data_IF_795058720946
#
_entry.id   IF_795058720946
#
_cell.length_a   1.000
_cell.length_b   1.000
_cell.length_c   1.000
_cell.angle_alpha   90.00
_cell.angle_beta   90.00
_cell.angle_gamma   90.00
#
_symmetry.space_group_name_H-M   'P 1'
#
loop_
_entity.id
_entity.type
_entity.pdbx_description
1 polymer ?
#
# COMPACT_ATOMS: atom_id res chain seq x y z
N UNK A 1 -38.12 25.82 36.74
CA UNK A 1 -38.43 24.08 36.82
C UNK A 1 -38.77 23.78 35.39
N UNK A 2 -37.80 22.97 34.61
CA UNK A 2 -38.20 21.90 33.19
C UNK A 2 -37.36 21.02 33.75
N UNK A 3 -37.74 19.87 33.40
CA UNK A 3 -36.94 18.36 33.57
C UNK A 3 -36.06 18.40 32.11
N UNK A 4 -34.77 17.79 32.62
CA UNK A 4 -33.79 17.29 31.81
C UNK A 4 -33.86 16.00 31.74
N UNK A 5 -34.26 15.30 30.35
CA UNK A 5 -34.49 13.83 29.91
C UNK A 5 -32.88 13.60 29.34
N UNK A 6 -32.37 12.57 29.37
CA UNK A 6 -30.71 12.41 28.53
C UNK A 6 -31.44 11.49 27.80
N UNK A 7 -31.61 11.90 26.13
CA UNK A 7 -31.18 10.91 25.28
C UNK A 7 -30.14 10.16 24.51
N UNK A 8 -30.37 8.98 24.87
CA UNK A 8 -29.47 7.63 25.07
C UNK A 8 -29.54 7.39 23.44
N UNK A 9 -28.47 7.57 22.58
CA UNK A 9 -28.25 6.80 21.55
C UNK A 9 -28.58 5.34 21.26
N UNK A 10 -28.96 4.67 20.35
CA UNK A 10 -28.90 3.46 20.11
C UNK A 10 -27.50 2.62 19.84
N UNK A 11 -26.97 1.46 20.60
CA UNK A 11 -25.60 1.54 20.08
C UNK A 11 -25.96 0.04 18.88
N UNK A 12 -25.28 0.03 17.90
CA UNK A 12 -25.52 -0.94 16.85
C UNK A 12 -25.62 -0.86 15.67
N UNK A 13 -24.21 0.07 14.92
CA UNK A 13 -24.41 0.13 13.41
C UNK A 13 -23.04 -0.03 13.23
N UNK A 14 -22.17 -1.08 12.92
CA UNK A 14 -20.73 -1.16 13.18
C UNK A 14 -20.16 -2.14 11.91
N UNK A 15 -20.73 -3.15 11.55
CA UNK A 15 -20.06 -4.14 10.44
C UNK A 15 -20.55 -4.28 9.34
N UNK A 16 -21.23 -3.87 9.00
CA UNK A 16 -22.17 -4.44 7.39
C UNK A 16 -21.58 -2.82 6.33
N UNK A 17 -21.19 -1.83 6.78
CA UNK A 17 -20.71 -0.70 6.13
C UNK A 17 -19.34 -0.98 5.87
N UNK A 18 -18.70 -1.84 6.57
CA UNK A 18 -16.95 -1.75 6.74
C UNK A 18 -17.00 -2.63 4.85
N UNK A 19 -17.79 -3.88 5.18
CA UNK A 19 -17.71 -4.54 3.87
C UNK A 19 -18.16 -4.21 2.70
N UNK A 20 -19.08 -3.01 2.48
CA UNK A 20 -19.59 -2.22 1.44
C UNK A 20 -18.49 -1.33 0.65
N UNK A 21 -17.90 -0.77 1.76
CA UNK A 21 -16.67 0.34 0.92
C UNK A 21 -15.51 -0.34 0.54
N UNK A 22 -14.82 -1.76 1.05
CA UNK A 22 -14.10 -2.48 0.24
C UNK A 22 -14.52 -2.89 -0.18
N UNK A 23 -16.25 -3.15 -0.81
CA UNK A 23 -16.83 -4.23 -2.08
C UNK A 23 -16.22 -2.70 -3.10
N UNK A 24 -16.97 -1.44 -2.52
CA UNK A 24 -16.80 -0.94 -4.31
C UNK A 24 -15.44 -0.42 -4.62
N UNK A 25 -14.00 -0.08 -3.68
CA UNK A 25 -13.25 -0.47 -4.22
C UNK A 25 -12.80 -1.72 -5.86
N UNK A 26 -12.92 -2.61 -5.18
CA UNK A 26 -12.69 -4.09 -5.63
C UNK A 26 -14.26 -3.97 -7.04
N UNK A 27 -15.12 -4.05 -6.79
CA UNK A 27 -16.56 -4.03 -7.98
C UNK A 27 -15.93 -2.37 -8.47
N UNK A 28 -15.49 -1.98 -8.80
CA UNK A 28 -14.96 -1.08 -9.67
C UNK A 28 -14.10 -1.43 -10.29
N UNK A 29 -12.74 -2.24 -9.88
CA UNK A 29 -12.07 -2.98 -10.14
C UNK A 29 -12.12 -3.77 -10.73
N UNK A 30 -13.14 -4.39 -10.68
CA UNK A 30 -13.82 -6.04 -11.42
C UNK A 30 -14.91 -6.00 -12.82
N UNK A 31 -15.40 -4.56 -12.63
CA UNK A 31 -16.34 -3.75 -13.46
C UNK A 31 -15.45 -3.31 -14.93
N UNK A 32 -14.39 -2.55 -14.12
CA UNK A 32 -13.37 -2.01 -15.24
C UNK A 32 -12.75 -3.33 -16.08
N UNK A 33 -12.32 -4.37 -15.76
CA UNK A 33 -12.05 -5.74 -16.21
C UNK A 33 -13.04 -6.26 -17.10
N UNK A 34 -14.18 -5.92 -16.89
CA UNK A 34 -15.69 -6.93 -17.34
C UNK A 34 -15.93 -5.25 -18.72
N UNK A 35 -15.64 -4.40 -18.76
CA UNK A 35 -15.98 -3.24 -20.19
C UNK A 35 -14.84 -3.48 -20.89
N UNK A 36 -13.86 -4.23 -20.66
CA UNK A 36 -12.90 -4.80 -21.59
C UNK A 36 -12.58 -5.83 -22.76
N UNK A 37 -14.12 -6.27 -22.47
CA UNK A 37 -14.56 -7.76 -23.61
C UNK A 37 -15.50 -7.43 -24.23
N UNK A 38 -14.92 -6.57 -25.22
CA UNK A 38 -15.65 -6.56 -26.31
C UNK A 38 -15.69 -7.16 -27.68
N UNK A 39 -14.32 -8.17 -27.90
CA UNK A 39 -14.31 -9.01 -28.74
C UNK A 39 -13.95 -9.88 -28.09
N UNK A 40 -14.29 -11.19 -27.35
CA UNK A 40 -13.38 -12.51 -27.19
C UNK A 40 -14.11 -13.71 -27.02
N UNK A 41 -14.15 -14.63 -28.06
CA UNK A 41 -14.51 -15.68 -27.96
C UNK A 41 -15.16 -16.44 -26.82
N UNK A 42 -16.36 -17.12 -26.97
CA UNK A 42 -17.43 -17.41 -26.14
C UNK A 42 -16.67 -18.95 -25.26
N UNK A 43 -15.71 -19.30 -25.98
CA UNK A 43 -14.94 -20.35 -24.96
C UNK A 43 -14.49 -19.69 -23.88
N UNK A 44 -13.49 -18.46 -23.77
CA UNK A 44 -13.17 -17.75 -22.90
C UNK A 44 -14.65 -17.40 -21.69
N UNK A 45 -15.92 -16.48 -21.64
CA UNK A 45 -16.91 -16.87 -21.38
C UNK A 45 -17.14 -17.44 -20.09
N UNK A 46 -17.13 -18.84 -20.51
CA UNK A 46 -17.80 -20.25 -19.75
C UNK A 46 -16.52 -20.14 -18.47
N UNK A 47 -14.94 -20.01 -19.18
CA UNK A 47 -14.04 -20.03 -18.57
C UNK A 47 -14.13 -19.14 -16.96
N UNK A 48 -14.23 -18.05 -17.81
CA UNK A 48 -14.51 -16.94 -16.71
C UNK A 48 -15.63 -16.93 -15.72
N UNK A 49 -16.95 -17.46 -15.95
CA UNK A 49 -17.91 -17.90 -15.16
C UNK A 49 -17.46 -18.51 -13.98
N UNK A 50 -16.82 -19.89 -14.73
CA UNK A 50 -16.34 -21.03 -13.98
C UNK A 50 -15.81 -20.08 -12.53
N UNK A 51 -14.90 -19.71 -12.99
CA UNK A 51 -14.06 -19.16 -11.73
C UNK A 51 -14.64 -18.33 -11.37
N UNK A 52 -15.65 -17.36 -11.36
CA UNK A 52 -16.68 -16.20 -10.50
C UNK A 52 -16.94 -17.49 -9.42
N UNK A 53 -17.88 -18.65 -10.03
CA UNK A 53 -18.94 -19.45 -9.45
C UNK A 53 -17.53 -20.28 -7.96
N UNK A 54 -16.60 -20.34 -8.75
CA UNK A 54 -15.65 -20.98 -7.10
C UNK A 54 -15.47 -20.11 -6.75
N UNK A 55 -14.94 -18.97 -7.00
CA UNK A 55 -15.11 -17.68 -6.19
C UNK A 55 -16.03 -17.73 -5.17
N UNK A 56 -17.15 -17.81 -5.44
CA UNK A 56 -18.42 -17.39 -4.89
C UNK A 56 -18.76 -18.69 -3.59
N UNK A 57 -18.20 -19.88 -4.28
CA UNK A 57 -18.47 -21.00 -3.20
C UNK A 57 -17.41 -20.82 -1.78
N UNK A 58 -16.20 -20.22 -1.88
CA UNK A 58 -15.31 -19.96 -0.25
C UNK A 58 -15.83 -18.90 0.77
N UNK A 59 -17.04 -18.42 0.02
CA UNK A 59 -17.10 -17.26 1.00
C UNK A 59 -18.46 -17.43 1.89
N UNK A 60 -18.51 -18.37 2.70
CA UNK A 60 -19.49 -18.97 3.71
C UNK A 60 -19.23 -19.13 4.71
N UNK A 61 -18.97 -18.00 5.91
CA UNK A 61 -18.67 -18.02 7.21
C UNK A 61 -19.36 -19.16 8.28
N UNK A 62 -18.63 -20.26 9.15
CA UNK A 62 -18.74 -20.85 10.02
C UNK A 62 -18.82 -20.10 10.50
N UNK A 63 -20.02 -19.42 11.92
CA UNK A 63 -20.67 -19.10 12.89
C UNK A 63 -20.79 -19.80 13.72
N UNK A 64 -19.60 -20.47 14.76
CA UNK A 64 -20.25 -21.00 16.10
C UNK A 64 -18.35 -21.40 17.12
N UNK A 65 -18.44 -19.85 17.52
CA UNK A 65 -18.33 -19.86 18.74
C UNK A 65 -18.48 -18.76 20.06
N UNK A 66 -19.30 -19.63 21.23
CA UNK A 66 -19.37 -19.17 22.32
C UNK A 66 -18.31 -18.37 23.34
N UNK A 67 -18.93 -17.56 23.88
CA UNK A 67 -18.09 -16.53 24.73
C UNK A 67 -17.75 -17.45 25.89
N UNK A 68 -16.63 -17.47 25.91
CA UNK A 68 -16.28 -17.72 28.05
C UNK A 68 -15.57 -16.86 28.61
N UNK A 69 -16.82 -16.85 29.43
CA UNK A 69 -16.40 -15.31 30.75
C UNK A 69 -15.60 -15.98 31.67
N UNK A 70 -14.13 -15.15 31.62
CA UNK A 70 -13.17 -15.40 32.52
C UNK A 70 -13.71 -13.93 33.54
N UNK A 71 -13.33 -13.96 35.22
CA UNK A 71 -13.82 -13.28 36.02
C UNK A 71 -12.33 -12.59 36.66
N UNK A 72 -12.29 -11.83 36.50
CA UNK A 72 -11.44 -11.06 37.27
C UNK A 72 -10.57 -11.17 38.27
N UNK A 73 -9.23 -10.73 38.21
CA UNK A 73 -9.00 -10.73 39.99
C UNK A 73 -7.90 -9.18 40.06
N UNK A 74 -8.29 -8.46 40.60
CA UNK A 74 -7.46 -7.47 41.17
C UNK A 74 -6.36 -7.71 41.44
N UNK A 75 -5.21 -7.16 41.45
CA UNK A 75 -4.03 -6.93 42.52
C UNK A 75 -3.76 -5.53 42.04
N UNK A 76 -4.19 -4.54 43.24
CA UNK A 76 -3.16 -3.39 43.69
C UNK A 76 -2.02 -3.25 44.11
N UNK A 77 -1.03 -2.23 43.72
CA UNK A 77 0.01 -2.32 44.63
C UNK A 77 0.63 -0.85 44.31
N UNK A 78 1.13 0.47 44.79
CA UNK A 78 0.70 1.30 44.93
C UNK A 78 2.41 1.61 45.64
N UNK A 79 2.97 2.48 45.04
CA UNK A 79 4.34 3.51 45.71
C UNK A 79 4.69 4.51 44.62
N UNK A 80 4.57 5.55 45.00
CA UNK A 80 5.11 6.77 45.29
C UNK A 80 6.85 6.76 44.84
N UNK A 81 7.03 8.30 44.18
CA UNK A 81 8.33 8.61 44.74
C UNK A 81 8.58 9.78 43.62
N UNK A 82 8.48 11.12 43.76
CA UNK A 82 9.54 12.76 43.56
C UNK A 82 10.25 12.63 42.34
N UNK A 83 10.48 14.35 42.29
CA UNK A 83 10.48 14.84 40.94
C UNK A 83 12.37 15.27 41.14
N UNK A 84 12.24 16.59 40.39
CA UNK A 84 13.21 16.28 39.43
C UNK A 84 14.58 17.22 39.67
N UNK A 85 15.74 17.14 38.69
CA UNK A 85 16.87 17.91 38.58
C UNK A 85 17.10 17.88 37.01
N UNK A 86 17.99 18.93 36.64
CA UNK A 86 18.69 18.86 35.31
C UNK A 86 20.21 19.18 35.25
N UNK A 87 20.51 18.68 34.16
CA UNK A 87 21.94 18.93 33.67
C UNK A 87 22.79 18.31 32.60
N UNK A 88 23.16 19.18 31.47
CA UNK A 88 24.17 18.84 30.67
C UNK A 88 24.03 17.53 29.57
N UNK A 89 24.03 18.54 28.23
CA UNK A 89 25.44 18.51 27.33
C UNK A 89 25.55 17.17 27.00
N UNK A 90 25.61 16.75 26.04
CA UNK A 90 26.26 15.98 24.98
C UNK A 90 25.81 15.99 23.75
N UNK A 91 26.64 16.90 23.07
CA UNK A 91 26.71 16.43 21.24
C UNK A 91 27.31 15.56 21.44
N UNK A 92 26.64 14.59 20.69
CA UNK A 92 27.86 13.38 19.90
C UNK A 92 27.22 13.39 18.42
N UNK A 93 28.67 13.28 17.91
CA UNK A 93 28.72 13.77 16.54
C UNK A 93 28.33 12.15 15.78
N UNK A 94 27.72 12.52 15.02
CA UNK A 94 27.44 11.64 13.74
C UNK A 94 27.85 11.51 12.96
N UNK A 95 29.46 11.40 12.76
CA UNK A 95 30.51 11.30 11.39
C UNK A 95 31.36 10.48 11.66
N UNK A 96 31.45 9.34 11.98
CA UNK A 96 32.45 7.89 12.03
C UNK A 96 32.17 6.78 11.71
N UNK A 97 31.43 6.29 10.31
CA UNK A 97 31.15 5.32 10.21
C UNK A 97 31.23 4.65 8.51
N UNK A 98 32.36 5.31 7.99
CA UNK A 98 32.85 4.99 6.55
C UNK A 98 34.61 4.87 6.72
N UNK A 99 34.72 3.78 7.05
CA UNK A 99 36.25 3.20 7.15
C UNK A 99 36.35 1.85 7.68
N UNK A 100 36.31 0.84 6.83
CA UNK A 100 36.83 -0.49 6.34
C UNK A 100 36.20 -1.80 5.31
N UNK A 101 37.61 -0.80 3.91
CA UNK A 101 37.71 -1.08 3.21
C UNK A 101 39.13 -2.06 3.50
N UNK A 102 39.44 -3.43 3.69
CA UNK A 102 40.43 -4.20 3.23
C UNK A 102 40.18 -5.40 2.92
N UNK A 103 40.50 -5.64 1.51
CA UNK A 103 41.47 -6.52 1.39
C UNK A 103 41.06 -7.68 1.90
N UNK A 104 41.20 -8.75 0.75
CA UNK A 104 40.92 -10.30 0.93
C UNK A 104 40.69 -10.83 -0.68
N UNK A 105 42.08 -10.70 -1.23
CA UNK A 105 42.07 -11.74 -2.46
C UNK A 105 42.54 -13.25 -2.27
N UNK A 106 41.78 -13.57 -2.29
CA UNK A 106 42.15 -15.36 -2.37
C UNK A 106 41.93 -16.01 -4.21
N UNK A 107 43.37 -16.44 -4.36
CA UNK A 107 43.57 -17.01 -5.80
C UNK A 107 43.09 -18.38 -5.59
N UNK A 108 41.97 -18.99 -6.25
CA UNK A 108 41.96 -20.25 -6.14
C UNK A 108 41.69 -20.60 -7.35
N UNK A 109 43.07 -20.86 -7.64
CA UNK A 109 43.24 -21.98 -9.16
C UNK A 109 42.36 -23.49 -9.31
N UNK A 110 41.58 -23.40 -10.24
CA UNK A 110 40.79 -24.59 -10.43
C UNK A 110 41.17 -24.78 -11.37
N UNK A 111 41.48 -26.22 -12.04
CA UNK A 111 42.63 -27.10 -13.15
C UNK A 111 41.32 -27.53 -14.25
N UNK A 112 40.62 -27.48 -15.16
CA UNK A 112 40.34 -27.55 -16.14
C UNK A 112 39.98 -28.86 -16.64
N UNK A 113 39.41 -29.81 -15.64
CA UNK A 113 38.60 -30.91 -16.62
C UNK A 113 37.61 -30.73 -17.71
N UNK A 114 38.14 -31.28 -18.57
CA UNK A 114 37.10 -31.05 -19.71
C UNK A 114 36.44 -32.58 -19.67
N UNK A 115 34.78 -32.12 -19.50
CA UNK A 115 33.47 -33.08 -19.40
C UNK A 115 33.13 -32.47 -21.05
N UNK A 116 33.19 -33.08 -22.23
CA UNK A 116 32.40 -33.04 -23.66
C UNK A 116 31.39 -33.35 -22.77
N UNK A 117 30.34 -32.76 -22.43
CA UNK A 117 28.95 -33.24 -22.29
C UNK A 117 27.73 -32.21 -23.40
N UNK A 118 27.50 -33.49 -24.33
CA UNK A 118 26.43 -33.07 -25.17
C UNK A 118 25.71 -32.54 -24.82
N UNK A 119 25.42 -30.94 -25.23
CA UNK A 119 24.88 -30.10 -24.20
C UNK A 119 23.63 -30.15 -25.00
N UNK A 120 22.35 -30.20 -24.82
CA UNK A 120 21.03 -30.54 -24.87
C UNK A 120 20.49 -29.43 -25.55
N UNK A 121 19.92 -28.62 -26.99
CA UNK A 121 19.79 -27.60 -27.24
C UNK A 121 18.93 -26.88 -26.07
N UNK A 122 19.71 -25.65 -25.81
CA UNK A 122 19.33 -24.95 -24.86
C UNK A 122 18.14 -24.32 -25.02
N UNK A 123 16.85 -24.47 -24.30
CA UNK A 123 15.22 -24.24 -24.79
C UNK A 123 15.05 -22.18 -25.09
N UNK A 124 15.13 -22.03 -26.28
CA UNK A 124 15.23 -20.97 -26.77
C UNK A 124 14.47 -20.17 -25.56
N UNK A 125 15.04 -19.42 -24.86
CA UNK A 125 14.95 -18.82 -23.70
C UNK A 125 13.32 -17.87 -24.18
N UNK A 126 11.74 -18.34 -23.70
CA UNK A 126 10.80 -17.83 -23.59
C UNK A 126 11.08 -16.25 -23.69
N UNK A 127 10.89 -14.91 -24.44
CA UNK A 127 11.60 -13.90 -23.81
C UNK A 127 10.10 -13.59 -22.97
N UNK A 128 10.62 -13.25 -21.81
CA UNK A 128 9.22 -12.83 -20.86
C UNK A 128 8.67 -11.79 -21.54
N UNK A 129 7.22 -11.81 -21.73
CA UNK A 129 6.66 -10.33 -22.64
C UNK A 129 6.84 -9.33 -21.38
N UNK A 130 7.81 -8.51 -21.53
CA UNK A 130 8.32 -7.22 -20.91
C UNK A 130 6.51 -6.19 -20.65
N UNK A 131 6.29 -5.47 -20.10
CA UNK A 131 4.96 -4.84 -19.91
C UNK A 131 5.51 -3.96 -20.49
N UNK A 132 4.24 -3.14 -21.28
CA UNK A 132 4.53 -2.28 -22.03
C UNK A 132 5.17 -0.77 -20.73
N UNK A 133 5.78 -0.01 -21.13
CA UNK A 133 6.07 1.30 -20.57
C UNK A 133 4.91 2.21 -20.41
N UNK A 134 4.09 2.54 -21.48
CA UNK A 134 2.65 3.36 -20.76
C UNK A 134 1.62 2.45 -19.45
N UNK A 135 1.86 1.25 -19.64
CA UNK A 135 0.99 0.50 -18.35
C UNK A 135 1.72 0.96 -17.39
N UNK A 136 3.45 0.86 -17.69
CA UNK A 136 3.88 0.93 -16.11
C UNK A 136 3.74 1.94 -15.82
N UNK A 137 3.87 3.39 -16.05
CA UNK A 137 3.89 4.71 -15.63
C UNK A 137 2.48 4.90 -15.58
N UNK A 138 1.28 4.33 -15.96
CA UNK A 138 0.17 4.28 -15.85
C UNK A 138 -0.23 4.17 -13.77
N UNK A 139 0.57 3.15 -13.93
CA UNK A 139 0.12 1.78 -12.55
C UNK A 139 1.01 2.72 -11.66
N UNK A 140 2.15 3.49 -11.82
CA UNK A 140 3.24 4.44 -10.61
C UNK A 140 2.60 5.82 -10.53
N UNK A 141 1.51 6.23 -11.62
CA UNK A 141 0.43 7.71 -11.18
C UNK A 141 -0.40 7.57 -10.48
N UNK A 142 -1.00 6.04 -10.47
CA UNK A 142 -1.90 5.27 -9.84
C UNK A 142 -1.70 4.96 -7.89
N UNK A 143 -0.29 4.94 -7.84
CA UNK A 143 0.00 5.07 -6.75
C UNK A 143 0.12 6.54 -5.79
N UNK A 144 0.82 7.70 -7.05
CA UNK A 144 1.05 8.93 -6.75
C UNK A 144 -0.49 9.49 -6.35
N UNK A 145 -1.70 9.31 -6.54
CA UNK A 145 -2.95 9.36 -6.64
C UNK A 145 -2.85 9.07 -5.69
N UNK A 146 -3.19 7.74 -5.36
CA UNK A 146 -4.27 6.96 -3.68
C UNK A 146 -3.29 7.49 -2.54
N UNK A 147 -1.57 7.77 -2.98
CA UNK A 147 -1.24 8.68 -1.31
C UNK A 147 -1.65 9.81 -1.21
N UNK A 148 -1.78 10.75 -1.99
CA UNK A 148 -2.48 12.17 -2.18
C UNK A 148 -3.82 11.72 -1.42
N UNK A 149 -4.33 11.03 -1.61
CA UNK A 149 -6.15 9.94 -1.14
C UNK A 149 -5.91 10.51 -0.25
N UNK A 150 -4.78 9.14 0.43
CA UNK A 150 -5.01 8.67 1.60
C UNK A 150 -4.04 9.68 2.85
N UNK A 151 -3.68 11.00 1.84
CA UNK A 151 -2.88 11.77 2.89
C UNK A 151 -3.84 12.72 3.39
N UNK A 152 -5.08 12.85 2.30
CA UNK A 152 -6.37 13.71 2.94
C UNK A 152 -7.04 13.07 3.33
N UNK A 153 -7.64 12.07 4.05
CA UNK A 153 -8.33 10.91 4.56
C UNK A 153 -7.65 11.24 5.45
N UNK A 154 -6.39 11.30 6.51
CA UNK A 154 -5.63 11.20 7.29
C UNK A 154 -5.72 12.67 8.06
N UNK A 155 -5.34 13.56 7.14
CA UNK A 155 -5.17 15.04 7.69
C UNK A 155 -6.69 15.93 8.20
N UNK A 156 -7.70 15.19 7.40
CA UNK A 156 -9.18 15.89 7.36
C UNK A 156 -10.06 15.03 8.49
N UNK A 157 -9.52 14.80 9.35
CA UNK A 157 -9.43 13.97 10.57
C UNK A 157 -10.97 13.05 10.56
N UNK A 158 -11.35 12.78 9.19
CA UNK A 158 -12.33 11.96 8.90
C UNK A 158 -13.01 10.38 9.73
N UNK A 159 -11.32 10.11 9.74
CA UNK A 159 -11.01 9.35 10.55
C UNK A 159 -11.55 8.70 11.54
N UNK A 160 -12.36 8.19 12.00
CA UNK A 160 -12.66 7.39 13.64
C UNK A 160 -11.94 6.10 13.75
N UNK A 161 -11.50 5.89 14.96
CA UNK A 161 -10.32 4.57 15.07
C UNK A 161 -10.92 3.38 14.20
N UNK A 162 -12.06 2.96 13.29
CA UNK A 162 -12.18 2.05 12.89
C UNK A 162 -11.66 1.91 11.30
N UNK A 163 -11.51 2.67 11.27
CA UNK A 163 -10.81 3.71 9.70
C UNK A 163 -9.03 2.71 9.40
N UNK A 164 -8.47 3.11 11.01
CA UNK A 164 -7.36 2.59 10.77
C UNK A 164 -6.42 1.69 10.81
N UNK A 165 -7.59 0.40 10.62
CA UNK A 165 -7.11 -1.02 9.88
C UNK A 165 -7.30 -0.57 8.18
N UNK A 166 -7.69 0.27 7.69
CA UNK A 166 -7.73 1.07 5.83
C UNK A 166 -6.67 1.73 5.69
N UNK A 167 -5.51 2.38 6.44
CA UNK A 167 -4.68 3.15 6.35
C UNK A 167 -3.05 1.98 5.70
N UNK A 168 -3.69 1.00 7.30
CA UNK A 168 -2.21 -0.66 6.14
C UNK A 168 -2.74 -0.66 5.23
N UNK A 169 -4.57 -1.49 5.05
CA UNK A 169 -4.71 -1.87 3.78
C UNK A 169 -4.41 -1.25 2.62
N UNK A 170 -4.25 0.47 2.48
CA UNK A 170 -4.75 0.71 1.82
C UNK A 170 -2.65 1.17 0.93
N UNK A 171 -2.23 1.08 2.11
CA UNK A 171 -0.94 1.10 1.52
C UNK A 171 -0.41 -0.81 1.17
N UNK A 172 -1.02 -1.75 1.20
CA UNK A 172 -0.56 -2.99 0.87
C UNK A 172 -1.46 -2.71 -0.02
N UNK A 173 -2.55 -2.50 -0.63
CA UNK A 173 -3.17 -2.70 -2.10
C UNK A 173 -2.42 -1.36 -3.03
N UNK A 174 -2.19 -0.62 -2.37
CA UNK A 174 -0.56 0.56 -3.38
C UNK A 174 0.44 -0.33 -3.92
N UNK A 175 0.92 -1.17 -2.99
CA UNK A 175 1.89 -1.99 -3.75
C UNK A 175 1.36 -3.39 -4.33
N UNK A 176 0.72 -3.72 -3.74
CA UNK A 176 0.20 -5.29 -4.59
C UNK A 176 -0.74 -4.97 -5.74
N UNK A 177 -1.85 -4.24 -5.86
CA UNK A 177 -2.36 -3.97 -6.80
C UNK A 177 -1.44 -3.37 -8.22
N UNK A 178 -1.31 -2.42 -7.52
CA UNK A 178 -0.59 -1.72 -8.92
C UNK A 178 0.89 -2.27 -8.81
N UNK A 179 1.27 -3.22 -8.48
CA UNK A 179 2.56 -3.89 -8.56
C UNK A 179 3.71 -2.63 -8.64
N UNK A 180 3.68 -2.02 -7.56
CA UNK A 180 4.70 -1.03 -7.42
C UNK A 180 5.85 -1.32 -8.20
N UNK A 181 6.63 -1.79 -7.58
CA UNK A 181 7.93 -2.57 -7.71
C UNK A 181 8.10 -2.94 -9.21
N UNK A 182 7.29 -4.02 -9.25
CA UNK A 182 7.62 -4.45 -10.57
C UNK A 182 7.61 -3.42 -11.34
N UNK A 183 6.60 -2.68 -11.85
CA UNK A 183 6.14 -1.48 -12.63
C UNK A 183 7.38 -0.56 -12.89
N UNK A 184 8.16 -0.09 -11.79
CA UNK A 184 9.11 0.60 -11.54
C UNK A 184 10.28 -0.43 -11.89
N UNK A 185 10.88 -1.52 -11.57
CA UNK A 185 11.42 -2.32 -12.48
C UNK A 185 11.36 -2.02 -14.30
N UNK A 186 10.45 -2.50 -14.52
CA UNK A 186 9.82 -2.52 -15.94
C UNK A 186 10.07 -1.07 -16.41
N UNK A 187 9.69 0.02 -15.90
CA UNK A 187 9.91 1.26 -16.47
C UNK A 187 11.35 1.26 -16.46
N UNK A 188 12.23 1.56 -15.53
CA UNK A 188 13.91 1.73 -15.29
C UNK A 188 14.28 0.91 -16.59
N UNK A 189 13.99 -0.36 -17.03
CA UNK A 189 14.70 -1.27 -18.15
C UNK A 189 14.83 -0.37 -19.31
N UNK A 190 13.92 0.80 -19.48
CA UNK A 190 13.48 1.15 -20.76
C UNK A 190 14.59 2.30 -21.00
N UNK A 191 15.24 3.11 -19.85
CA UNK A 191 15.86 3.89 -19.99
C UNK A 191 17.78 2.85 -20.05
N UNK A 192 18.58 3.97 -20.57
CA UNK A 192 20.12 3.04 -20.81
C UNK A 192 20.99 3.89 -19.91
N UNK A 193 22.25 3.47 -19.77
CA UNK A 193 23.00 3.89 -18.80
C UNK A 193 23.11 4.30 -17.79
N UNK A 194 23.22 5.84 -17.09
CA UNK A 194 23.26 6.36 -15.81
C UNK A 194 21.66 6.68 -15.46
N UNK A 195 20.99 6.86 -16.73
CA UNK A 195 20.04 7.06 -16.13
C UNK A 195 18.77 6.18 -15.53
N UNK A 196 19.08 4.82 -16.29
CA UNK A 196 18.71 3.62 -15.23
C UNK A 196 19.04 3.30 -14.18
N UNK A 197 20.24 3.22 -13.51
CA UNK A 197 20.53 3.22 -12.61
C UNK A 197 19.91 4.21 -11.69
N UNK A 198 20.03 5.72 -11.69
CA UNK A 198 19.37 6.72 -10.90
C UNK A 198 17.34 6.48 -11.01
N UNK A 199 17.16 6.12 -11.95
CA UNK A 199 15.19 5.80 -11.81
C UNK A 199 15.38 4.79 -11.00
N UNK A 200 15.95 3.81 -11.12
CA UNK A 200 16.03 2.21 -10.42
C UNK A 200 16.20 2.51 -8.77
N UNK A 201 17.02 3.77 -8.86
CA UNK A 201 17.55 3.81 -7.04
C UNK A 201 16.58 4.89 -6.38
N UNK A 202 15.66 5.80 -6.94
CA UNK A 202 14.79 6.58 -6.83
C UNK A 202 13.49 6.05 -6.41
N UNK A 203 13.11 5.01 -7.78
CA UNK A 203 11.60 4.19 -7.71
C UNK A 203 11.55 3.09 -6.80
N UNK A 204 12.82 2.71 -6.23
CA UNK A 204 13.49 1.82 -4.78
C UNK A 204 12.81 2.49 -3.75
N UNK A 205 13.39 4.03 -3.74
CA UNK A 205 13.32 4.74 -2.26
C UNK A 205 12.02 5.02 -1.99
N UNK A 206 11.14 4.88 -3.43
CA UNK A 206 9.42 5.33 -2.96
C UNK A 206 8.93 4.10 -2.16
N UNK A 207 9.38 2.76 -3.43
CA UNK A 207 8.72 1.25 -2.58
C UNK A 207 9.21 1.06 -1.30
N UNK A 208 10.57 1.35 -0.85
CA UNK A 208 11.10 1.08 0.50
C UNK A 208 9.84 2.15 1.49
N UNK A 209 9.62 3.01 1.29
CA UNK A 209 9.33 4.34 2.22
C UNK A 209 7.79 3.40 2.26
N UNK A 210 7.22 3.20 1.48
CA UNK A 210 5.14 2.45 1.46
C UNK A 210 5.90 0.95 2.23
N UNK A 211 6.96 0.58 2.42
CA UNK A 211 7.11 -0.88 3.11
C UNK A 211 7.48 -0.53 4.70
N UNK A 212 8.53 1.32 4.74
CA UNK A 212 8.46 1.05 5.91
C UNK A 212 7.17 1.60 6.91
N UNK A 213 6.54 2.16 6.15
CA UNK A 213 4.87 2.52 6.68
C UNK A 213 4.48 1.25 7.19
N UNK A 214 4.23 0.26 6.77
CA UNK A 214 3.87 -1.12 7.18
C UNK A 214 4.16 -1.75 7.99
N UNK A 215 5.72 -1.62 8.19
CA UNK A 215 6.36 -2.07 9.21
C UNK A 215 6.27 -1.32 10.47
N UNK A 216 5.92 0.27 10.36
CA UNK A 216 5.39 0.70 11.45
C UNK A 216 4.14 0.22 12.35
N UNK A 217 3.91 -0.21 11.35
CA UNK A 217 2.06 -0.73 11.73
C UNK A 217 1.88 -2.08 12.59
N UNK A 218 2.82 -2.75 11.54
CA UNK A 218 3.13 -4.28 12.24
C UNK A 218 3.91 -4.32 13.81
N UNK A 219 4.64 -3.20 13.70
CA UNK A 219 5.31 -3.58 15.10
C UNK A 219 4.71 -2.84 16.32
N UNK A 220 3.21 -2.28 15.94
CA UNK A 220 2.53 -2.17 16.81
C UNK A 220 1.49 -2.87 17.17
N UNK A 221 0.99 -4.04 16.40
CA UNK A 221 0.33 -4.80 16.44
C UNK A 221 0.27 -5.90 17.62
N UNK A 222 1.57 -5.68 18.19
CA UNK A 222 1.93 -7.14 19.45
C UNK A 222 1.51 -6.87 20.55
N UNK A 223 0.04 -7.45 20.28
CA UNK A 223 -1.26 -7.88 20.97
C UNK A 223 -1.48 -7.83 23.07
N UNK A 224 -0.69 -6.88 23.51
CA UNK A 224 -0.56 -6.88 25.01
C UNK A 224 -0.61 -5.44 25.64
N UNK A 225 -1.42 -4.25 24.99
CA UNK A 225 -1.30 -2.92 25.84
C UNK A 225 -2.72 -3.11 25.22
N UNK A 226 -3.87 -3.54 26.55
CA UNK A 226 -5.18 -3.26 26.60
C UNK A 226 -5.71 -1.74 27.16
N UNK A 227 -6.96 -1.22 26.40
CA UNK A 227 -7.71 -0.14 26.76
C UNK A 227 -6.46 0.91 27.24
N UNK A 228 -6.38 1.99 26.35
CA UNK A 228 -6.51 2.99 26.22
C UNK A 228 -6.11 4.01 24.19
N UNK A 229 -7.32 4.53 24.15
CA UNK A 229 -8.07 5.08 22.89
C UNK A 229 -6.76 5.72 22.39
N UNK A 230 -5.56 6.08 22.36
CA UNK A 230 -4.67 6.83 22.32
C UNK A 230 -3.39 6.03 21.48
N UNK A 231 -3.34 5.17 21.03
CA UNK A 231 -2.21 4.30 20.08
C UNK A 231 -1.92 5.04 18.87
N UNK A 232 -2.66 6.07 18.65
CA UNK A 232 -2.06 6.54 17.53
C UNK A 232 -1.97 8.39 17.06
N UNK A 233 -2.33 8.41 18.48
CA UNK A 233 -2.01 9.82 18.21
C UNK A 233 -0.33 9.94 18.40
N UNK A 234 -0.09 11.00 17.04
CA UNK A 234 1.25 11.23 16.74
C UNK A 234 1.88 10.38 15.98
N UNK A 235 1.53 9.16 15.36
CA UNK A 235 1.47 8.04 14.38
C UNK A 235 1.49 8.82 12.96
N UNK A 236 0.11 9.21 12.74
CA UNK A 236 -0.06 10.02 11.77
C UNK A 236 0.86 11.19 10.54
N UNK A 237 1.69 11.41 11.69
CA UNK A 237 2.77 12.38 11.01
C UNK A 237 3.92 11.79 10.47
N UNK A 238 4.31 11.00 10.55
CA UNK A 238 5.04 9.62 10.72
C UNK A 238 4.25 8.80 8.90
N UNK A 239 3.31 8.58 9.03
CA UNK A 239 2.64 8.12 7.60
C UNK A 239 2.42 9.18 6.64
N UNK A 240 2.11 10.54 7.33
CA UNK A 240 2.00 11.57 6.18
C UNK A 240 3.26 12.10 5.68
N UNK A 241 4.18 12.14 6.34
CA UNK A 241 6.10 11.81 6.04
C UNK A 241 5.95 11.24 4.87
N UNK A 242 5.83 9.81 5.52
CA UNK A 242 5.92 8.73 4.51
C UNK A 242 5.20 8.72 2.76
N UNK A 243 4.06 9.21 2.92
CA UNK A 243 3.31 9.54 1.84
C UNK A 243 3.70 10.31 0.71
N UNK A 244 4.58 11.62 1.45
CA UNK A 244 4.85 12.68 1.13
C UNK A 244 6.31 12.39 0.38
N UNK A 245 7.55 11.61 1.09
CA UNK A 245 8.80 11.47 0.07
C UNK A 245 7.88 10.23 -1.00
N UNK A 246 7.04 9.19 -0.46
CA UNK A 246 6.75 8.44 -1.54
C UNK A 246 6.30 9.45 -2.90
N UNK A 247 5.17 10.20 -2.61
CA UNK A 247 5.30 11.40 -3.76
C UNK A 247 6.35 12.06 -3.82
N UNK A 248 7.21 12.70 -3.67
CA UNK A 248 8.41 13.52 -4.19
C UNK A 248 9.32 12.67 -4.84
N UNK A 249 9.47 10.95 -4.16
CA UNK A 249 10.44 10.52 -5.19
C UNK A 249 10.12 9.69 -6.55
N UNK A 250 8.35 9.29 -6.70
CA UNK A 250 7.45 8.91 -7.94
C UNK A 250 7.57 10.08 -8.42
N UNK A 251 7.53 11.49 -8.19
CA UNK A 251 7.94 12.86 -9.21
C UNK A 251 8.79 13.26 -9.94
N UNK A 252 10.09 12.61 -8.96
CA UNK A 252 11.34 12.39 -9.28
C UNK A 252 11.68 11.54 -10.48
N UNK A 253 10.95 10.61 -9.99
CA UNK A 253 11.46 9.32 -10.87
C UNK A 253 10.40 9.19 -12.57
N UNK A 254 9.41 10.18 -12.27
CA UNK A 254 8.56 10.25 -13.89
C UNK A 254 9.77 11.62 -14.19
N UNK A 255 10.33 12.67 -14.07
CA UNK A 255 10.98 13.32 -14.78
C UNK A 255 12.51 12.61 -16.00
N UNK A 256 12.71 10.99 -15.25
CA UNK A 256 13.63 10.47 -16.47
C UNK A 256 12.83 10.06 -17.55
N UNK A 257 11.75 10.06 -17.94
CA UNK A 257 10.50 9.45 -18.55
C UNK A 257 10.37 10.47 -19.71
N UNK A 258 10.24 10.49 -20.95
CA UNK A 258 9.19 10.64 -22.21
C UNK A 258 7.87 11.55 -21.39
N UNK A 259 7.80 13.02 -21.10
CA UNK A 259 6.63 14.27 -21.17
C UNK A 259 5.52 13.40 -21.61
N UNK A 260 5.53 13.43 -22.85
CA UNK A 260 3.97 12.75 -23.39
C UNK A 260 3.16 11.74 -23.22
N UNK A 261 4.40 10.80 -22.59
CA UNK A 261 3.95 9.04 -22.15
C UNK A 261 3.00 9.62 -20.93
N UNK A 262 3.66 10.35 -19.40
CA UNK A 262 3.69 10.95 -18.16
C UNK A 262 2.25 11.83 -18.49
N UNK A 263 2.26 12.77 -19.59
CA UNK A 263 1.01 13.63 -19.81
C UNK A 263 -0.33 12.51 -20.38
N UNK A 264 -0.21 11.58 -21.18
CA UNK A 264 -1.00 10.93 -21.94
C UNK A 264 -1.76 10.24 -20.47
N UNK A 265 -0.53 9.24 -19.63
CA UNK A 265 -1.17 8.63 -18.69
C UNK A 265 -2.14 9.36 -17.87
N UNK A 266 -1.66 10.60 -17.30
CA UNK A 266 -2.10 11.58 -16.26
C UNK A 266 -3.35 11.87 -16.98
N UNK A 267 -3.48 12.17 -18.10
CA UNK A 267 -5.00 12.56 -18.65
C UNK A 267 -5.88 11.31 -19.00
N UNK A 268 -5.43 10.11 -19.48
CA UNK A 268 -6.41 8.94 -18.80
C UNK A 268 -6.61 8.81 -17.22
N UNK A 269 -6.07 8.91 -16.36
CA UNK A 269 -6.49 9.28 -14.74
C UNK A 269 -7.38 10.07 -14.50
N UNK A 270 -7.64 11.41 -15.78
CA UNK A 270 -7.97 12.14 -14.94
C UNK A 270 -9.46 12.24 -15.54
N UNK A 271 -9.48 11.37 -16.96
CA UNK A 271 -10.96 10.97 -17.42
C UNK A 271 -11.81 9.75 -16.56
N UNK A 272 -10.75 9.32 -16.29
CA UNK A 272 -11.45 7.54 -15.57
C UNK A 272 -11.84 8.17 -14.33
N UNK A 273 -11.14 9.37 -13.47
CA UNK A 273 -11.71 9.72 -12.01
C UNK A 273 -13.14 10.79 -12.61
N UNK A 274 -12.89 11.70 -13.49
CA UNK A 274 -14.33 12.52 -13.84
C UNK A 274 -15.25 11.35 -14.43
N UNK A 275 -15.17 10.59 -14.98
CA UNK A 275 -16.07 9.14 -15.09
C UNK A 275 -16.54 8.74 -13.75
N UNK A 276 -15.46 8.27 -13.04
CA UNK A 276 -16.16 7.74 -12.09
C UNK A 276 -17.10 8.57 -10.90
N UNK A 277 -16.62 10.11 -10.54
CA UNK A 277 -16.93 11.35 -10.42
C UNK A 277 -18.69 11.08 -10.64
N UNK A 278 -19.28 11.25 -11.99
CA UNK A 278 -20.04 11.12 -12.53
C UNK A 278 -21.13 9.93 -12.66
N UNK A 279 -20.78 8.68 -12.37
CA UNK A 279 -20.99 7.59 -12.25
C UNK A 279 -21.44 7.24 -11.08
N UNK A 280 -21.26 8.04 -9.95
CA UNK A 280 -21.69 7.95 -8.18
C UNK A 280 -22.96 7.95 -8.55
N UNK A 281 -23.36 7.22 -8.03
CA UNK A 281 -25.24 7.26 -7.26
C UNK A 281 -25.24 7.85 -6.34
N UNK A 282 -25.58 9.24 -6.01
CA UNK A 282 -25.82 10.21 -4.67
C UNK A 282 -26.59 9.23 -3.63
N UNK A 283 -27.75 8.35 -3.82
CA UNK A 283 -28.14 7.68 -3.27
C UNK A 283 -27.39 6.17 -2.32
N UNK A 284 -25.71 6.59 -2.93
CA UNK A 284 -24.90 5.73 -1.72
C UNK A 284 -24.63 5.85 -0.93
N UNK A 285 -24.58 7.48 -0.70
CA UNK A 285 -23.57 8.54 -0.10
C UNK A 285 -23.17 9.85 -0.45
N UNK A 286 -22.18 10.12 0.34
CA UNK A 286 -21.78 11.37 -0.11
C UNK A 286 -19.60 10.91 -0.20
N UNK A 287 -19.46 11.40 -1.84
CA UNK A 287 -17.93 10.88 -1.95
C UNK A 287 -17.10 10.96 -1.02
N UNK A 288 -16.47 9.71 -0.04
CA UNK A 288 -15.66 10.59 0.96
C UNK A 288 -14.05 10.73 0.69
N UNK A 289 -14.01 10.78 -0.81
CA UNK A 289 -12.63 10.91 -1.13
C UNK A 289 -12.79 11.90 -3.01
N UNK A 290 -12.72 12.78 -2.96
CA UNK A 290 -13.21 13.75 -4.57
C UNK A 290 -11.75 13.28 -4.79
N UNK A 291 -11.71 13.46 -6.35
CA UNK A 291 -10.41 14.11 -7.19
C UNK A 291 -9.77 14.80 -6.51
N UNK A 292 -8.22 14.78 -5.97
CA UNK A 292 -7.36 15.56 -5.54
C UNK A 292 -7.18 16.77 -6.08
N UNK A 293 -7.35 16.85 -7.56
CA UNK A 293 -6.88 18.19 -8.10
C UNK A 293 -8.15 19.16 -8.46
N UNK A 294 -9.29 18.62 -7.57
CA UNK A 294 -10.65 19.56 -7.70
C UNK A 294 -10.45 20.59 -6.40
#
# INVERSE_FOLDING_TARGET
>A
MIASYPIRAPRGWGEDLVASTCFHVIASIAIVELGRIKHTDRSTAVIMALRLLVLTLVALPCSAFSPVSTKMRQQTSSSLGAAPTPSNELVSTRRSFIHSLTTATTISTFSPLAFAEETPPLPTAATSKRPPLPSCIYNILRVREATQQETRLITTGKFKDVQRANVKLAVKFMVNNYKLSDSVIAASSYLTGNARVSASGVGSSAVQSLYTILEYFDSSDVENIKVGSDSIAGKETIVIKGLESVRRDIDEFLTYFPQDIVEEAKKKIAEENELNFREFDPVLGVILNPNPTK
#
